data_IF_623607673149
#
_entry.id   IF_623607673149
#
_cell.length_a   1.000
_cell.length_b   1.000
_cell.length_c   1.000
_cell.angle_alpha   90.00
_cell.angle_beta   90.00
_cell.angle_gamma   90.00
#
_symmetry.space_group_name_H-M   'P 1'
#
loop_
_entity.id
_entity.type
_entity.pdbx_description
1 polymer ?
#
# COMPACT_ATOMS: atom_id res chain seq x y z
N UNK A 1 11.86 16.23 -17.67
CA UNK A 1 10.68 15.61 -17.27
C UNK A 1 10.48 15.05 -16.02
N UNK A 2 9.87 15.38 -15.51
CA UNK A 2 9.76 14.60 -14.18
C UNK A 2 8.37 13.83 -13.94
N UNK A 3 8.75 12.83 -13.37
CA UNK A 3 7.79 10.96 -13.25
C UNK A 3 6.57 11.62 -12.06
N UNK A 4 5.50 12.00 -12.16
CA UNK A 4 4.71 11.92 -10.97
C UNK A 4 3.50 10.76 -11.52
N UNK A 5 2.89 10.15 -10.32
CA UNK A 5 2.25 9.35 -10.35
C UNK A 5 1.36 9.12 -11.60
N UNK A 6 0.12 8.21 -11.85
CA UNK A 6 -0.49 8.42 -13.14
C UNK A 6 -1.84 7.96 -12.94
N UNK A 7 -2.99 8.89 -12.41
CA UNK A 7 -2.84 9.86 -12.89
C UNK A 7 -2.29 11.08 -12.00
N UNK A 8 -1.61 12.43 -12.61
CA UNK A 8 -1.77 12.73 -13.61
C UNK A 8 -0.74 13.08 -14.79
N UNK A 9 0.43 11.86 -14.52
CA UNK A 9 1.22 11.68 -15.68
C UNK A 9 2.33 12.57 -15.54
N UNK A 10 3.84 12.41 -16.43
CA UNK A 10 4.63 13.21 -16.34
C UNK A 10 4.27 14.47 -16.53
N UNK A 11 5.30 15.13 -15.76
CA UNK A 11 5.31 16.60 -16.29
C UNK A 11 6.42 16.94 -17.28
N UNK A 12 6.20 17.80 -18.33
CA UNK A 12 7.95 17.84 -18.83
C UNK A 12 7.85 19.52 -18.35
N UNK A 13 9.27 19.71 -19.16
CA UNK A 13 10.55 20.81 -18.37
C UNK A 13 10.59 21.28 -19.77
N UNK A 14 10.68 22.17 -20.52
CA UNK A 14 11.38 23.00 -21.70
C UNK A 14 12.56 23.61 -20.80
N UNK A 15 13.82 23.78 -21.44
CA UNK A 15 14.59 24.73 -20.92
C UNK A 15 15.49 25.22 -21.74
N UNK A 16 14.40 25.37 -22.84
CA UNK A 16 15.30 26.33 -24.39
C UNK A 16 14.55 27.22 -24.03
N UNK A 17 15.32 28.77 -24.27
CA UNK A 17 14.84 29.80 -23.68
C UNK A 17 15.62 30.67 -24.96
N UNK A 18 14.63 31.43 -25.77
CA UNK A 18 15.20 32.12 -26.68
C UNK A 18 16.43 33.54 -26.06
N UNK A 19 17.04 32.97 -25.94
CA UNK A 19 18.35 33.60 -25.25
C UNK A 19 19.10 35.06 -26.21
N UNK A 20 19.02 34.63 -27.44
CA UNK A 20 19.71 35.91 -28.08
C UNK A 20 18.77 37.03 -28.46
N UNK A 21 17.42 36.22 -28.77
CA UNK A 21 16.27 37.78 -28.26
C UNK A 21 15.93 38.39 -26.76
N UNK A 22 16.52 38.17 -26.04
CA UNK A 22 16.60 39.01 -24.91
C UNK A 22 17.65 39.80 -24.19
N UNK A 23 18.87 39.12 -25.89
CA UNK A 23 20.19 39.74 -25.60
C UNK A 23 20.57 41.14 -26.20
N UNK A 24 19.32 40.92 -27.48
CA UNK A 24 19.37 41.83 -28.50
C UNK A 24 18.34 43.14 -27.85
N UNK A 25 17.35 42.73 -26.64
CA UNK A 25 16.62 43.53 -25.62
C UNK A 25 17.76 44.46 -25.17
N UNK A 26 18.32 43.85 -24.26
CA UNK A 26 19.48 44.61 -23.78
C UNK A 26 20.49 45.11 -23.87
N UNK A 27 20.89 44.77 -25.03
CA UNK A 27 22.28 45.77 -25.81
C UNK A 27 21.47 46.78 -26.68
N UNK A 28 20.02 46.80 -27.11
CA UNK A 28 19.52 47.69 -27.96
C UNK A 28 19.90 49.40 -27.10
N UNK A 29 20.20 50.30 -28.04
CA UNK A 29 20.97 51.56 -27.66
C UNK A 29 20.32 52.42 -28.45
N UNK A 30 19.28 52.45 -29.53
CA UNK A 30 18.49 53.55 -30.11
C UNK A 30 17.14 52.84 -30.18
N UNK A 31 16.43 53.75 -29.95
CA UNK A 31 14.11 53.60 -30.04
C UNK A 31 14.01 52.77 -31.02
N UNK A 32 14.81 52.74 -32.17
CA UNK A 32 14.45 52.04 -33.06
C UNK A 32 14.67 50.58 -33.35
N UNK A 33 16.00 50.29 -32.54
CA UNK A 33 16.24 48.70 -31.91
C UNK A 33 15.84 48.74 -31.25
N UNK A 34 15.44 49.24 -29.42
CA UNK A 34 14.58 48.58 -28.85
C UNK A 34 13.69 48.17 -29.45
N UNK A 35 12.58 48.97 -30.27
CA UNK A 35 11.42 48.34 -30.97
C UNK A 35 11.35 47.52 -31.32
N UNK A 36 12.67 47.12 -32.27
CA UNK A 36 12.98 45.74 -33.18
C UNK A 36 12.97 44.40 -32.48
N UNK A 37 14.02 44.60 -31.07
CA UNK A 37 13.91 43.82 -30.09
C UNK A 37 12.77 43.52 -29.50
N UNK A 38 11.69 44.26 -28.66
CA UNK A 38 10.74 44.35 -28.18
C UNK A 38 10.07 42.92 -29.46
N UNK A 39 9.99 43.23 -29.98
CA UNK A 39 8.74 42.90 -31.32
C UNK A 39 9.22 41.53 -31.77
N UNK A 40 10.73 41.06 -31.62
CA UNK A 40 11.75 39.88 -31.91
C UNK A 40 11.45 39.05 -30.86
N UNK A 41 11.34 39.70 -29.62
CA UNK A 41 11.30 38.81 -28.05
C UNK A 41 10.11 38.35 -27.85
N UNK A 42 8.91 39.44 -28.15
CA UNK A 42 7.56 39.04 -27.69
C UNK A 42 7.53 37.76 -29.28
N UNK A 43 7.88 38.02 -30.16
CA UNK A 43 7.51 36.87 -30.91
C UNK A 43 8.10 35.80 -31.06
N UNK A 44 9.43 35.56 -30.65
CA UNK A 44 9.96 34.28 -29.91
C UNK A 44 9.87 33.70 -29.17
N UNK A 45 8.96 34.66 -27.34
CA UNK A 45 8.63 33.66 -26.73
C UNK A 45 7.29 33.48 -27.02
N UNK A 46 6.12 33.98 -27.42
CA UNK A 46 5.17 33.41 -27.84
C UNK A 46 4.94 31.93 -28.54
N UNK A 47 6.12 31.95 -29.99
CA UNK A 47 6.24 30.60 -30.35
C UNK A 47 6.58 29.72 -29.54
N UNK A 48 7.70 30.17 -28.25
CA UNK A 48 8.12 28.98 -27.83
C UNK A 48 6.65 28.23 -27.14
N UNK A 49 6.09 29.19 -26.33
CA UNK A 49 5.09 28.81 -25.68
C UNK A 49 4.27 27.90 -26.52
N UNK A 50 4.19 28.17 -27.26
CA UNK A 50 2.91 27.79 -28.59
C UNK A 50 2.98 26.10 -28.75
N UNK A 51 4.61 26.18 -29.45
CA UNK A 51 5.57 25.21 -29.01
C UNK A 51 5.32 24.36 -28.09
N UNK A 52 5.57 24.49 -26.69
CA UNK A 52 5.72 23.60 -25.75
C UNK A 52 4.49 22.96 -25.34
N UNK A 53 3.33 24.41 -25.89
CA UNK A 53 1.66 23.38 -25.06
C UNK A 53 1.33 22.53 -26.56
N UNK A 54 1.60 22.60 -27.65
CA UNK A 54 1.39 21.46 -28.28
C UNK A 54 2.15 20.59 -28.84
N UNK A 55 3.43 20.32 -28.03
CA UNK A 55 4.11 19.33 -28.31
C UNK A 55 4.49 18.08 -27.06
N UNK A 56 4.01 18.99 -25.86
CA UNK A 56 4.46 18.43 -24.81
C UNK A 56 3.15 18.28 -23.35
N UNK A 57 2.00 18.99 -24.31
CA UNK A 57 0.55 18.34 -23.10
C UNK A 57 0.01 17.71 -23.81
N UNK A 58 -0.04 16.72 -23.95
CA UNK A 58 -0.59 15.45 -24.55
C UNK A 58 -1.81 14.43 -23.57
N UNK A 59 -3.16 14.40 -24.09
CA UNK A 59 -4.29 13.97 -23.24
C UNK A 59 -4.05 12.68 -22.60
N UNK A 60 -4.10 12.38 -21.35
CA UNK A 60 -3.85 10.81 -21.43
C UNK A 60 -2.39 10.84 -21.17
N UNK A 61 -0.99 10.86 -21.80
CA UNK A 61 0.10 10.84 -21.38
C UNK A 61 1.37 11.45 -20.99
N UNK A 62 0.62 12.80 -20.42
CA UNK A 62 1.49 13.69 -19.87
C UNK A 62 0.29 14.40 -18.71
N UNK A 63 0.75 15.28 -17.73
CA UNK A 63 0.24 15.83 -16.78
C UNK A 63 -0.63 17.07 -17.72
N UNK A 64 -1.58 17.60 -17.41
CA UNK A 64 -2.06 18.83 -17.75
C UNK A 64 -1.02 20.25 -18.08
N UNK A 65 0.08 20.31 -17.88
CA UNK A 65 0.49 21.41 -18.16
C UNK A 65 2.34 20.47 -18.03
N UNK A 66 3.07 21.93 -18.67
CA UNK A 66 4.52 22.04 -19.06
C UNK A 66 4.87 23.26 -18.20
N UNK A 67 6.45 22.80 -17.98
CA UNK A 67 6.95 24.27 -17.43
C UNK A 67 8.01 24.68 -18.19
N UNK A 68 8.10 25.71 -18.87
CA UNK A 68 8.78 26.67 -19.25
C UNK A 68 9.92 27.48 -18.11
N UNK A 69 11.50 26.23 -18.50
CA UNK A 69 12.35 27.07 -17.14
C UNK A 69 12.97 28.21 -17.56
N UNK A 70 13.09 29.28 -17.46
CA UNK A 70 14.35 30.53 -17.81
C UNK A 70 15.73 30.10 -16.72
N UNK A 71 16.55 30.62 -17.57
CA UNK A 71 17.95 30.48 -17.07
C UNK A 71 18.50 31.10 -15.99
N UNK A 72 17.75 32.35 -16.13
CA UNK A 72 18.29 33.43 -15.30
C UNK A 72 17.05 34.33 -14.59
N UNK A 73 16.98 34.42 -13.45
CA UNK A 73 15.83 34.96 -12.34
C UNK A 73 15.70 37.23 -13.49
N UNK A 74 17.01 37.40 -13.60
CA UNK A 74 16.54 38.75 -14.68
C UNK A 74 16.34 38.62 -16.03
N UNK A 75 16.11 37.14 -16.47
CA UNK A 75 14.95 37.02 -17.95
C UNK A 75 12.98 37.36 -17.27
N UNK A 76 13.42 36.11 -16.43
CA UNK A 76 12.51 36.08 -14.66
C UNK A 76 11.44 37.29 -14.96
N UNK A 77 12.16 38.25 -14.29
CA UNK A 77 11.73 39.74 -13.61
C UNK A 77 11.34 40.26 -15.00
N UNK A 78 12.32 40.50 -16.01
CA UNK A 78 11.87 41.38 -17.19
C UNK A 78 10.87 40.87 -17.58
N UNK A 79 10.63 39.18 -17.66
CA UNK A 79 9.18 39.25 -18.46
C UNK A 79 8.20 39.57 -17.90
N UNK A 80 7.95 39.30 -16.40
CA UNK A 80 6.96 39.62 -15.32
C UNK A 80 6.96 41.04 -15.19
N UNK A 81 7.59 42.40 -15.66
CA UNK A 81 7.80 43.70 -15.32
C UNK A 81 6.98 43.98 -16.36
N UNK A 82 7.76 43.76 -17.61
CA UNK A 82 7.37 44.11 -19.03
C UNK A 82 6.68 43.82 -19.88
N UNK A 83 6.43 42.56 -19.73
CA UNK A 83 5.56 40.91 -20.87
C UNK A 83 4.32 40.65 -20.40
N UNK A 84 3.92 40.88 -19.27
CA UNK A 84 3.03 40.34 -18.55
C UNK A 84 1.75 39.86 -19.52
N UNK A 85 1.51 40.03 -20.15
CA UNK A 85 0.19 39.74 -21.34
C UNK A 85 1.29 38.33 -21.95
N UNK A 86 2.56 38.45 -21.86
CA UNK A 86 3.12 36.89 -22.68
C UNK A 86 3.17 35.59 -21.36
N UNK A 87 3.64 36.75 -20.22
CA UNK A 87 3.15 34.99 -19.25
C UNK A 87 1.23 34.53 -19.25
N UNK A 88 0.67 35.98 -19.41
CA UNK A 88 -0.72 35.23 -19.51
C UNK A 88 -1.40 34.36 -20.20
N UNK A 89 -0.38 34.67 -21.34
CA UNK A 89 -0.77 33.77 -22.67
C UNK A 89 -0.43 32.32 -22.13
N UNK A 90 0.90 32.26 -21.63
CA UNK A 90 1.52 30.89 -20.92
C UNK A 90 0.54 30.01 -20.36
N UNK A 91 0.31 30.88 -19.17
CA UNK A 91 -1.29 30.68 -18.48
C UNK A 91 -2.18 29.80 -19.08
N UNK A 92 -2.68 30.79 -20.25
CA UNK A 92 -3.75 30.24 -20.83
C UNK A 92 -3.36 29.00 -21.78
N UNK A 93 -2.28 29.03 -22.33
CA UNK A 93 -1.61 27.55 -23.01
C UNK A 93 -1.45 26.54 -21.58
N UNK A 94 -1.41 26.67 -20.15
CA UNK A 94 -1.20 25.41 -18.94
C UNK A 94 0.59 25.04 -19.35
N UNK A 95 1.08 26.61 -19.65
CA UNK A 95 2.61 26.48 -19.73
C UNK A 95 3.47 27.11 -18.65
N UNK A 96 3.67 26.94 -17.72
CA UNK A 96 3.97 27.51 -16.62
C UNK A 96 5.41 28.29 -16.81
N UNK A 97 6.12 29.22 -16.55
CA UNK A 97 7.09 30.06 -16.80
C UNK A 97 8.11 30.35 -15.37
N UNK A 98 9.05 29.61 -15.09
CA UNK A 98 9.43 29.52 -14.33
C UNK A 98 11.02 29.87 -13.98
N UNK A 99 12.10 30.57 -12.72
CA UNK A 99 13.06 31.21 -12.77
C UNK A 99 13.43 29.64 -12.04
N UNK A 100 15.00 29.73 -11.45
CA UNK A 100 15.68 28.97 -11.25
C UNK A 100 15.12 28.61 -9.40
N UNK A 101 14.56 29.40 -8.67
CA UNK A 101 14.33 29.51 -7.74
C UNK A 101 13.07 29.42 -7.51
N UNK A 102 12.18 29.85 -8.36
CA UNK A 102 10.55 29.09 -8.52
C UNK A 102 10.44 28.41 -8.84
N UNK A 103 11.46 27.49 -9.79
CA UNK A 103 11.80 25.73 -9.64
C UNK A 103 12.26 24.87 -8.75
N UNK A 104 12.82 25.41 -8.31
CA UNK A 104 13.57 24.72 -7.23
C UNK A 104 12.66 24.53 -6.11
N UNK A 105 11.45 25.89 -5.88
CA UNK A 105 10.43 25.87 -4.59
C UNK A 105 9.07 24.96 -5.59
N UNK A 106 8.86 24.76 -6.73
CA UNK A 106 8.17 23.59 -7.28
C UNK A 106 8.39 22.76 -6.69
N UNK A 107 9.74 22.37 -6.98
CA UNK A 107 9.96 20.50 -7.39
C UNK A 107 10.06 20.45 -5.90
N UNK A 108 10.31 21.36 -4.76
CA UNK A 108 10.41 21.14 -3.44
C UNK A 108 8.92 20.68 -2.83
N UNK A 109 7.89 21.60 -3.27
CA UNK A 109 6.38 21.33 -2.86
C UNK A 109 6.05 20.27 -3.72
N UNK A 110 6.35 19.56 -4.92
CA UNK A 110 6.07 18.52 -5.40
C UNK A 110 6.34 17.34 -4.76
N UNK A 111 7.99 17.15 -4.15
CA UNK A 111 8.12 16.29 -3.67
C UNK A 111 7.74 15.91 -1.92
N UNK A 112 6.86 17.40 -1.83
CA UNK A 112 6.31 17.16 -0.34
C UNK A 112 5.19 15.99 -0.62
N UNK A 113 4.48 16.53 -1.64
CA UNK A 113 3.00 16.18 -2.34
C UNK A 113 3.36 14.37 -2.51
N UNK A 114 4.08 14.15 -3.16
CA UNK A 114 4.90 12.74 -3.68
C UNK A 114 5.01 12.11 -2.22
N UNK A 115 5.87 12.45 -1.44
CA UNK A 115 5.98 11.58 -0.09
C UNK A 115 5.09 11.43 0.60
N UNK A 116 4.00 12.08 0.32
CA UNK A 116 3.03 12.40 1.25
C UNK A 116 1.56 11.25 0.88
N UNK A 117 1.53 11.19 -0.66
CA UNK A 117 0.89 10.17 -1.56
C UNK A 117 1.35 8.51 -1.24
N UNK A 118 2.74 8.66 -1.48
CA UNK A 118 3.33 7.41 -1.10
C UNK A 118 3.32 6.67 0.12
N UNK A 119 3.26 7.94 1.73
CA UNK A 119 2.94 7.38 2.80
C UNK A 119 1.82 7.06 3.02
N UNK A 120 0.25 7.53 2.15
CA UNK A 120 -0.97 7.02 2.34
C UNK A 120 -1.35 5.73 1.81
N UNK A 121 -0.68 5.53 0.92
CA UNK A 121 -0.41 4.07 -0.01
C UNK A 121 -0.02 2.98 0.74
N UNK A 122 1.40 2.92 1.59
CA UNK A 122 1.83 2.54 2.47
C UNK A 122 1.04 1.89 3.81
N UNK A 123 0.59 2.95 4.20
CA UNK A 123 -0.05 3.40 5.54
C UNK A 123 -1.61 2.58 4.83
N UNK A 124 -2.04 2.22 3.85
CA UNK A 124 -3.23 1.43 2.89
C UNK A 124 -2.72 0.18 3.12
N UNK A 125 -1.86 -0.49 2.71
CA UNK A 125 -1.34 -1.63 2.69
C UNK A 125 -0.97 -2.03 3.84
N UNK A 126 -0.32 -1.27 4.83
CA UNK A 126 -0.21 -1.92 6.32
C UNK A 126 -1.95 -2.01 6.45
N UNK A 127 -2.33 -1.30 6.69
CA UNK A 127 -3.91 -1.99 7.28
C UNK A 127 -4.69 -2.97 6.47
N UNK A 128 -4.31 -3.07 4.91
CA UNK A 128 -4.23 -4.57 5.00
C UNK A 128 -4.05 -5.61 5.64
N UNK A 129 -2.74 -5.77 5.58
CA UNK A 129 -1.97 -6.62 6.41
C UNK A 129 -2.77 -6.70 8.01
N UNK A 130 -2.82 -5.49 8.58
CA UNK A 130 -3.23 -5.77 9.83
C UNK A 130 -4.76 -6.30 9.99
N UNK A 131 -5.64 -5.97 9.12
CA UNK A 131 -6.89 -6.85 9.07
C UNK A 131 -6.72 -8.46 8.59
N UNK A 132 -5.92 -8.78 8.16
CA UNK A 132 -5.26 -10.11 7.65
C UNK A 132 -4.94 -10.87 8.83
N UNK A 133 -3.77 -9.95 9.27
CA UNK A 133 -3.34 -10.66 10.74
C UNK A 133 -4.42 -10.80 11.88
N UNK A 134 -5.40 -10.04 12.18
CA UNK A 134 -6.62 -10.23 13.19
C UNK A 134 -6.89 -11.78 13.25
N UNK A 135 -7.68 -11.71 11.54
CA UNK A 135 -8.20 -12.69 10.90
C UNK A 135 -7.80 -14.62 11.01
N UNK A 136 -6.33 -14.39 11.27
CA UNK A 136 -5.14 -14.95 11.52
C UNK A 136 -5.03 -15.06 12.99
N UNK A 137 -4.98 -13.90 13.99
CA UNK A 137 -5.13 -14.48 15.21
C UNK A 137 -6.61 -14.73 16.09
N UNK A 138 -7.70 -14.25 15.47
CA UNK A 138 -8.94 -14.95 15.51
C UNK A 138 -8.96 -16.22 15.17
N UNK A 139 -8.86 -17.28 13.88
CA UNK A 139 -8.65 -18.14 13.91
C UNK A 139 -8.06 -19.11 14.81
N UNK A 140 -6.46 -18.76 15.37
CA UNK A 140 -5.84 -19.40 15.97
C UNK A 140 -6.58 -19.48 17.42
N UNK A 141 -6.94 -18.55 18.16
CA UNK A 141 -7.87 -18.46 19.61
C UNK A 141 -8.85 -19.58 18.74
N UNK A 142 -9.73 -20.06 18.01
CA UNK A 142 -10.59 -21.09 18.05
C UNK A 142 -10.00 -21.96 17.96
N UNK A 143 -8.88 -22.48 17.16
CA UNK A 143 -8.07 -23.73 17.48
C UNK A 143 -7.06 -23.89 18.95
N UNK A 144 -7.14 -22.59 19.50
CA UNK A 144 -6.52 -23.34 21.16
C UNK A 144 -7.97 -23.18 21.64
N UNK A 145 -8.82 -23.14 21.38
CA UNK A 145 -10.33 -23.36 22.36
C UNK A 145 -10.40 -25.09 21.56
N UNK A 146 -10.71 -25.42 20.32
CA UNK A 146 -10.92 -26.56 20.24
C UNK A 146 -9.49 -27.59 21.10
N UNK A 147 -8.49 -27.53 21.03
CA UNK A 147 -7.75 -27.75 21.22
C UNK A 147 -8.11 -28.27 23.02
N UNK A 148 -7.84 -27.40 23.75
CA UNK A 148 -9.02 -27.18 25.17
C UNK A 148 -9.46 -28.17 25.26
N UNK A 149 -10.44 -28.14 24.53
CA UNK A 149 -12.23 -29.07 24.89
C UNK A 149 -11.19 -30.62 24.57
N UNK A 150 -10.39 -30.83 23.33
CA UNK A 150 -10.41 -32.33 23.28
C UNK A 150 -9.42 -32.44 24.72
N UNK A 151 -8.19 -31.65 25.19
CA UNK A 151 -7.75 -32.34 26.04
C UNK A 151 -8.62 -32.40 27.53
N UNK A 152 -9.33 -31.77 27.51
CA UNK A 152 -10.69 -31.63 28.61
C UNK A 152 -11.30 -33.33 28.48
N UNK A 153 -11.63 -33.50 27.16
CA UNK A 153 -12.39 -35.09 27.01
C UNK A 153 -11.40 -36.11 27.08
N UNK A 154 -10.12 -35.99 26.82
CA UNK A 154 -8.99 -37.04 26.91
C UNK A 154 -8.57 -37.27 28.77
N UNK A 155 -8.70 -36.07 29.12
CA UNK A 155 -8.73 -36.48 30.29
C UNK A 155 -9.94 -37.06 31.41
N UNK A 156 -10.59 -36.58 30.89
CA UNK A 156 -12.39 -37.36 31.21
C UNK A 156 -11.66 -38.76 31.04
N UNK A 157 -11.67 -39.32 29.27
CA UNK A 157 -11.71 -40.94 28.74
C UNK A 157 -10.33 -41.25 30.11
N UNK A 158 -9.18 -40.91 30.36
CA UNK A 158 -8.36 -41.57 30.83
C UNK A 158 -8.89 -41.69 32.59
N UNK A 159 -9.72 -40.87 33.18
CA UNK A 159 -10.35 -41.12 34.12
C UNK A 159 -11.18 -42.63 34.25
N UNK A 160 -12.34 -42.26 33.59
CA UNK A 160 -12.92 -43.20 32.97
C UNK A 160 -12.30 -44.72 32.55
N UNK A 161 -11.08 -44.58 32.11
CA UNK A 161 -10.42 -46.20 32.27
C UNK A 161 -9.79 -46.58 33.30
N UNK A 162 -9.58 -45.15 34.16
CA UNK A 162 -8.98 -45.84 35.89
C UNK A 162 -9.92 -46.31 36.37
N UNK A 163 -11.56 -45.81 36.38
CA UNK A 163 -12.40 -46.33 37.11
C UNK A 163 -12.65 -48.10 36.92
N UNK A 164 -12.58 -47.98 35.38
CA UNK A 164 -13.04 -49.15 34.51
C UNK A 164 -11.75 -50.75 35.31
N UNK A 165 -10.16 -49.57 35.34
CA UNK A 165 -9.41 -50.72 35.43
C UNK A 165 -9.39 -51.42 37.23
N UNK A 166 -9.28 -50.13 38.08
CA UNK A 166 -9.55 -50.58 39.46
C UNK A 166 -11.12 -51.52 39.85
N UNK A 167 -12.24 -51.48 38.89
CA UNK A 167 -13.35 -52.49 38.73
C UNK A 167 -12.82 -53.96 38.15
N UNK A 168 -11.66 -53.86 37.72
CA UNK A 168 -11.69 -55.06 36.57
C UNK A 168 -10.63 -55.58 37.59
N UNK A 169 -9.49 -55.01 38.11
CA UNK A 169 -8.76 -55.57 39.49
C UNK A 169 -9.56 -55.87 41.04
N UNK A 170 -10.02 -54.99 41.17
CA UNK A 170 -11.10 -55.74 41.90
C UNK A 170 -11.90 -56.99 42.24
N UNK A 171 -12.60 -57.28 40.60
CA UNK A 171 -13.17 -58.71 39.98
C UNK A 171 -11.99 -59.71 40.06
N UNK A 172 -11.01 -59.08 39.55
CA UNK A 172 -9.86 -60.13 39.52
C UNK A 172 -9.22 -60.93 40.93
N UNK A 173 -9.31 -59.88 41.99
CA UNK A 173 -9.02 -60.12 43.37
C UNK A 173 -10.35 -61.20 44.35
N UNK A 174 -11.28 -61.05 43.56
CA UNK A 174 -12.44 -61.76 44.25
C UNK A 174 -12.31 -63.13 43.19
N UNK A 175 -12.01 -63.15 42.12
CA UNK A 175 -12.03 -65.10 41.52
C UNK A 175 -10.45 -65.13 41.80
N UNK A 176 -9.31 -64.62 42.31
CA UNK A 176 -8.28 -65.48 43.26
C UNK A 176 -8.74 -65.87 44.07
N UNK A 177 -9.40 -65.40 45.12
CA UNK A 177 -10.23 -65.67 46.49
C UNK A 177 -11.15 -66.59 46.15
N UNK A 178 -11.80 -66.96 45.22
CA UNK A 178 -12.76 -67.87 44.98
C UNK A 178 -11.72 -69.29 44.89
N UNK A 179 -11.68 -69.58 46.93
CA UNK A 179 -11.65 -71.11 46.56
C UNK A 179 -12.68 -72.39 45.93
N UNK A 180 -11.93 -72.82 45.13
CA UNK A 180 -12.35 -74.01 44.25
C UNK A 180 -12.74 -75.47 45.36
N UNK A 181 -12.62 -74.99 45.97
CA UNK A 181 -12.88 -76.04 47.09
C UNK A 181 -14.13 -76.11 47.68
N UNK A 182 -14.93 -75.05 47.85
CA UNK A 182 -16.18 -75.53 48.22
C UNK A 182 -17.34 -75.48 46.97
N UNK A 183 -16.55 -75.63 45.97
CA UNK A 183 -17.96 -76.51 45.04
C UNK A 183 -17.79 -77.94 45.33
N UNK A 184 -17.79 -78.24 46.27
CA UNK A 184 -17.47 -79.66 46.88
C UNK A 184 -19.07 -80.67 47.14
N UNK A 185 -19.53 -81.44 46.75
CA UNK A 185 -20.48 -82.36 46.77
C UNK A 185 -21.72 -81.81 47.24
N UNK A 186 -22.16 -81.00 47.42
CA UNK A 186 -23.56 -80.58 48.08
C UNK A 186 -24.61 -80.10 46.43
N UNK A 187 -24.09 -79.96 45.42
CA UNK A 187 -24.29 -79.25 44.69
C UNK A 187 -24.53 -80.58 43.37
N UNK A 188 -23.39 -81.54 43.26
CA UNK A 188 -23.63 -82.33 42.96
C UNK A 188 -24.72 -83.42 43.06
N UNK A 189 -25.04 -83.70 45.15
CA UNK A 189 -26.22 -84.72 44.86
C UNK A 189 -27.34 -84.26 44.28
N UNK A 190 -27.74 -82.49 44.82
CA UNK A 190 -29.07 -81.98 44.39
C UNK A 190 -29.05 -82.30 42.94
N UNK A 191 -28.43 -82.56 41.57
CA UNK A 191 -28.39 -82.85 40.18
C UNK A 191 -28.82 -83.86 40.37
N UNK A 192 -28.02 -84.65 40.72
CA UNK A 192 -28.12 -86.25 40.74
C UNK A 192 -29.89 -87.06 40.94
N UNK A 193 -30.08 -85.84 42.00
CA UNK A 193 -31.63 -86.77 42.79
C UNK A 193 -32.45 -86.17 41.76
N UNK A 194 -31.96 -84.99 40.84
CA UNK A 194 -33.49 -84.84 40.01
C UNK A 194 -33.36 -85.54 38.46
N UNK A 195 -32.08 -86.72 37.93
CA UNK A 195 -32.50 -87.17 37.25
C UNK A 195 -33.33 -89.03 37.13
N UNK A 196 -33.19 -88.95 38.83
CA UNK A 196 -34.56 -90.60 39.32
C UNK A 196 -35.46 -90.53 39.40
N UNK A 197 -35.84 -88.82 39.04
CA UNK A 197 -37.50 -89.06 39.14
C UNK A 197 -37.95 -88.96 37.89
N UNK A 198 -37.76 -90.03 36.12
CA UNK A 198 -38.86 -89.80 35.65
C UNK A 198 -38.80 -91.60 35.18
#
# INVERSE_FOLDING_TARGET
MIKLPNPPGPIVIDSKFPLEAYEALRNASSETETSSAVRLFRTSVRKHIKDISEKYIVEGETADGAILFLPSEAVYAELHANFSDLVREGFSARVWIVSPTTCMATLNTMRAILKDARMREQAGAIRNELTLLYQDVDRLGLRVESLDRHFNQAAKDISDIKISADKAGRRAKRLDNFDFEEISTENLEKVIKLDEVK
#
